data_IF_381254541573
#
_entry.id   IF_381254541573
#
_cell.length_a   1.000
_cell.length_b   1.000
_cell.length_c   1.000
_cell.angle_alpha   90.00
_cell.angle_beta   90.00
_cell.angle_gamma   90.00
#
_symmetry.space_group_name_H-M   'P 1'
#
loop_
_entity.id
_entity.type
_entity.pdbx_description
1 polymer ?
#
# COMPACT_ATOMS: atom_id res chain seq x y z
N UNK A 1 -23.50 -4.96 4.00
CA UNK A 1 -22.18 -4.51 4.42
C UNK A 1 -20.89 -4.88 3.49
N UNK A 2 -20.04 -4.13 3.72
CA UNK A 2 -19.03 -4.45 2.78
C UNK A 2 -18.32 -5.80 3.04
N UNK A 3 -18.07 -6.58 2.33
CA UNK A 3 -17.42 -7.93 2.47
C UNK A 3 -15.86 -7.65 2.25
N UNK A 4 -15.15 -8.57 2.98
CA UNK A 4 -13.64 -8.45 2.77
C UNK A 4 -12.65 -8.02 1.50
N UNK A 5 -13.84 -8.17 0.66
CA UNK A 5 -12.83 -7.45 -1.03
C UNK A 5 -13.39 -6.29 -1.03
N UNK A 6 -13.72 -5.20 -0.11
CA UNK A 6 -14.54 -4.30 -0.38
C UNK A 6 -13.83 -3.31 0.64
N UNK A 7 -13.52 -1.76 0.08
CA UNK A 7 -13.23 -0.69 0.91
C UNK A 7 -13.93 0.53 0.73
N UNK A 8 -13.72 1.50 1.44
CA UNK A 8 -14.66 2.35 1.11
C UNK A 8 -16.43 2.49 1.55
N UNK A 9 -16.81 4.01 1.26
CA UNK A 9 -18.34 4.10 1.59
C UNK A 9 -18.92 4.91 0.71
N UNK A 10 -18.31 5.81 0.34
CA UNK A 10 -18.83 7.12 -1.00
C UNK A 10 -18.01 6.50 -2.07
N UNK A 11 -16.80 6.58 -2.28
CA UNK A 11 -15.60 5.57 -3.36
C UNK A 11 -15.36 4.31 -2.92
N UNK A 12 -15.92 3.41 -3.57
CA UNK A 12 -15.99 2.07 -3.04
C UNK A 12 -14.93 1.08 -3.87
N UNK A 13 -13.96 0.52 -3.77
CA UNK A 13 -13.04 -0.07 -4.19
C UNK A 13 -13.30 -1.66 -3.71
N UNK A 14 -13.11 -2.28 -5.17
CA UNK A 14 -13.85 -4.14 -4.40
C UNK A 14 -12.66 -4.70 -5.80
N UNK A 15 -11.89 -5.55 -4.86
CA UNK A 15 -10.58 -6.37 -5.36
C UNK A 15 -10.86 -7.81 -6.28
N UNK A 16 -10.65 -8.21 -6.94
CA UNK A 16 -11.03 -9.46 -7.56
C UNK A 16 -9.71 -10.33 -7.91
N UNK A 17 -10.20 -11.80 -8.50
CA UNK A 17 -9.18 -12.27 -8.97
C UNK A 17 -7.99 -13.06 -8.14
N UNK A 18 -7.13 -13.69 -8.23
CA UNK A 18 -6.08 -14.72 -7.59
C UNK A 18 -4.66 -14.30 -8.99
N UNK A 19 -3.83 -14.58 -7.94
CA UNK A 19 -2.23 -14.25 -8.43
C UNK A 19 -2.02 -15.57 -9.41
N UNK A 20 -2.46 -16.52 -10.01
CA UNK A 20 -2.26 -17.46 -10.70
C UNK A 20 -3.74 -18.20 -11.13
N UNK A 21 -4.79 -17.12 -11.29
CA UNK A 21 -5.97 -16.77 -11.74
C UNK A 21 -5.76 -16.56 -12.81
N UNK A 22 -6.99 -15.99 -14.13
CA UNK A 22 -6.97 -15.83 -15.36
C UNK A 22 -6.55 -14.27 -15.24
N UNK A 23 -6.93 -13.37 -14.56
CA UNK A 23 -6.61 -12.29 -14.39
C UNK A 23 -7.10 -11.91 -12.88
N UNK A 24 -6.50 -10.19 -12.54
CA UNK A 24 -6.82 -9.90 -11.33
C UNK A 24 -7.23 -8.66 -12.03
N UNK A 25 -8.27 -7.93 -10.62
CA UNK A 25 -9.13 -6.68 -11.08
C UNK A 25 -9.64 -5.99 -10.02
N UNK A 26 -10.33 -4.54 -10.50
CA UNK A 26 -10.66 -4.21 -8.75
C UNK A 26 -11.96 -3.50 -9.97
N UNK A 27 -13.09 -3.29 -9.40
CA UNK A 27 -14.20 -2.43 -10.02
C UNK A 27 -14.03 -0.94 -8.74
N UNK A 28 -13.84 0.33 -8.93
CA UNK A 28 -14.05 1.66 -8.27
C UNK A 28 -15.90 2.24 -8.66
N UNK A 29 -16.67 1.87 -7.83
CA UNK A 29 -18.02 2.12 -7.59
C UNK A 29 -17.44 3.67 -6.66
N UNK A 30 -18.90 4.72 -7.60
CA UNK A 30 -18.71 6.35 -6.65
C UNK A 30 -18.01 7.12 -6.80
N UNK A 31 -16.92 7.24 -8.22
CA UNK A 31 -16.23 7.85 -8.79
C UNK A 31 -17.01 8.92 -9.61
N UNK A 32 -17.18 10.39 -9.50
CA UNK A 32 -17.55 11.58 -9.36
C UNK A 32 -17.59 11.59 -11.17
N UNK A 33 -19.15 11.91 -11.81
CA UNK A 33 -18.96 12.14 -13.19
C UNK A 33 -17.84 13.72 -13.72
N UNK A 34 -17.12 13.38 -14.82
CA UNK A 34 -16.54 14.50 -15.24
C UNK A 34 -15.01 14.08 -15.11
N UNK A 35 -14.25 13.37 -14.42
CA UNK A 35 -12.96 13.40 -14.01
C UNK A 35 -12.32 12.81 -15.69
N UNK A 36 -11.66 13.81 -15.92
CA UNK A 36 -10.70 13.27 -17.39
C UNK A 36 -9.93 12.22 -16.59
N UNK A 37 -9.67 10.70 -17.30
CA UNK A 37 -9.18 9.53 -17.21
C UNK A 37 -8.86 8.74 -18.23
N UNK A 38 -8.24 8.62 -18.28
CA UNK A 38 -6.94 7.30 -19.48
C UNK A 38 -6.37 6.41 -18.87
N UNK A 39 -6.47 5.05 -19.45
CA UNK A 39 -5.51 4.32 -19.06
C UNK A 39 -4.21 4.49 -18.79
N UNK A 40 -3.77 5.28 -19.27
CA UNK A 40 -2.03 5.75 -19.08
C UNK A 40 -1.78 6.56 -17.84
N UNK A 41 -2.71 7.09 -16.95
CA UNK A 41 -3.06 7.83 -16.19
C UNK A 41 -2.96 6.48 -14.51
N UNK A 42 -3.50 5.24 -14.82
CA UNK A 42 -3.45 4.25 -13.94
C UNK A 42 -2.19 3.75 -14.19
N UNK A 43 -1.67 3.46 -15.61
CA UNK A 43 -0.44 2.70 -16.04
C UNK A 43 0.89 3.33 -15.19
N UNK A 44 0.79 4.44 -15.18
CA UNK A 44 2.25 5.48 -14.49
C UNK A 44 2.58 4.89 -13.26
N UNK A 45 1.01 4.57 -12.01
CA UNK A 45 0.94 4.03 -10.99
C UNK A 45 1.54 2.52 -10.53
N UNK A 46 1.46 2.03 -11.86
CA UNK A 46 1.40 0.62 -12.13
C UNK A 46 2.54 0.29 -12.66
N UNK A 47 3.30 0.94 -13.17
CA UNK A 47 4.43 0.75 -13.34
C UNK A 47 5.51 1.20 -12.37
N UNK A 48 5.16 1.80 -11.73
CA UNK A 48 6.34 1.99 -10.48
C UNK A 48 6.25 1.18 -9.17
N UNK A 49 5.13 0.30 -9.29
CA UNK A 49 4.36 -0.50 -8.56
C UNK A 49 5.23 -1.76 -9.04
N UNK A 50 5.44 -2.05 -9.99
CA UNK A 50 5.51 -3.58 -11.02
C UNK A 50 6.58 -4.13 -10.44
N UNK A 51 6.89 -5.76 -10.37
CA UNK A 51 7.92 -6.31 -10.19
C UNK A 51 9.14 -6.30 -11.50
N UNK A 52 10.60 -6.77 -10.99
CA UNK A 52 11.47 -6.76 -12.38
C UNK A 52 12.02 -5.50 -12.31
N UNK A 53 11.56 -4.41 -11.56
CA UNK A 53 12.67 -3.10 -12.35
C UNK A 53 13.92 -3.29 -11.76
N UNK A 54 14.62 -4.24 -10.90
CA UNK A 54 15.94 -3.76 -10.19
C UNK A 54 16.55 -4.93 -9.77
N UNK A 55 17.56 -5.09 -9.58
CA UNK A 55 18.27 -6.04 -8.66
C UNK A 55 17.63 -6.47 -6.81
N UNK A 56 17.13 -5.45 -6.70
CA UNK A 56 16.46 -5.94 -5.36
C UNK A 56 15.20 -5.97 -5.08
N UNK A 57 14.24 -6.53 -6.81
CA UNK A 57 13.31 -6.56 -6.29
C UNK A 57 13.36 -8.28 -6.97
N UNK A 58 12.30 -9.14 -7.00
CA UNK A 58 12.31 -10.38 -7.88
C UNK A 58 12.61 -10.29 -9.29
N UNK A 59 13.07 -11.21 -9.90
CA UNK A 59 12.87 -11.42 -11.21
C UNK A 59 11.83 -11.59 -12.25
N UNK A 60 10.83 -11.68 -11.75
CA UNK A 60 9.31 -11.91 -12.06
C UNK A 60 8.96 -10.43 -13.03
N UNK A 61 8.75 -11.14 -14.39
CA UNK A 61 8.81 -10.16 -14.88
C UNK A 61 7.22 -9.79 -15.33
N UNK A 62 6.89 -8.85 -15.59
CA UNK A 62 4.88 -8.84 -15.42
C UNK A 62 4.91 -7.40 -16.20
N UNK A 63 4.31 -6.54 -16.98
CA UNK A 63 3.91 -5.64 -17.65
C UNK A 63 2.97 -4.89 -16.85
N UNK A 64 1.98 -5.61 -15.80
CA UNK A 64 0.87 -4.69 -15.40
C UNK A 64 -0.50 -4.02 -16.39
N UNK A 65 -0.23 -4.57 -17.12
CA UNK A 65 -0.92 -3.56 -18.53
C UNK A 65 -2.33 -3.69 -18.05
N UNK A 66 -2.95 -2.63 -17.66
CA UNK A 66 -4.44 -2.43 -17.43
C UNK A 66 -5.34 -2.01 -18.84
N UNK A 67 -6.22 -2.67 -18.42
CA UNK A 67 -7.76 -3.15 -19.21
C UNK A 67 -8.89 -1.42 -18.39
N UNK A 68 -9.62 -0.35 -19.23
CA UNK A 68 -10.94 -0.03 -18.55
C UNK A 68 -11.49 -0.66 -19.27
N UNK A 69 -12.42 -1.64 -18.79
CA UNK A 69 -13.91 -1.93 -19.19
C UNK A 69 -15.12 -1.47 -19.14
N UNK A 70 -15.28 -0.03 -18.43
CA UNK A 70 -16.48 0.40 -18.38
C UNK A 70 -16.36 2.02 -17.33
N UNK A 71 -17.22 2.56 -17.24
CA UNK A 71 -17.14 3.40 -16.29
C UNK A 71 -16.50 5.01 -17.23
N UNK A 72 -15.94 4.91 -18.36
CA UNK A 72 -15.14 6.40 -19.42
C UNK A 72 -15.94 6.38 -20.41
N UNK A 73 -16.32 7.53 -20.96
CA UNK A 73 -16.86 7.70 -22.42
C UNK A 73 -16.00 9.38 -22.65
N UNK A 74 -15.95 9.42 -23.88
CA UNK A 74 -14.71 9.86 -24.43
C UNK A 74 -13.71 10.95 -23.44
N UNK A 75 -13.07 9.71 -22.78
CA UNK A 75 -12.04 10.30 -21.95
C UNK A 75 -12.62 11.04 -20.37
N UNK A 76 -13.48 10.71 -20.34
CA UNK A 76 -14.36 11.47 -18.78
C UNK A 76 -14.81 10.09 -18.13
N UNK A 77 -14.96 9.60 -16.79
CA UNK A 77 -15.52 9.31 -16.15
C UNK A 77 -17.18 9.99 -16.03
N UNK A 78 -17.85 8.78 -16.16
CA UNK A 78 -19.53 9.12 -16.62
C UNK A 78 -20.09 8.81 -15.00
N UNK A 79 -19.81 8.14 -14.15
CA UNK A 79 -20.43 8.14 -12.47
C UNK A 79 -20.90 6.73 -12.48
N UNK A 80 -20.66 5.94 -13.88
CA UNK A 80 -20.96 4.38 -13.51
C UNK A 80 -19.83 3.61 -12.92
N UNK A 81 -19.99 2.92 -11.97
CA UNK A 81 -18.98 1.88 -11.52
C UNK A 81 -17.91 1.56 -13.19
N UNK A 82 -16.19 1.63 -12.75
CA UNK A 82 -15.22 2.01 -13.65
C UNK A 82 -14.52 0.30 -13.26
N UNK A 83 -14.56 -0.13 -14.01
CA UNK A 83 -13.83 -2.04 -13.99
C UNK A 83 -12.68 -2.03 -14.87
N UNK A 84 -11.58 -2.15 -14.34
CA UNK A 84 -10.06 -2.36 -14.58
C UNK A 84 -9.64 -3.67 -14.21
N UNK A 85 -8.76 -4.31 -15.29
CA UNK A 85 -8.28 -6.39 -15.71
C UNK A 85 -6.77 -5.41 -15.58
N UNK A 86 -6.08 -6.66 -15.31
CA UNK A 86 -4.29 -6.77 -15.58
C UNK A 86 -5.09 -8.77 -16.11
N UNK A 87 -4.50 -8.79 -17.19
CA UNK A 87 -4.81 -10.40 -17.32
C UNK A 87 -3.18 -10.95 -17.00
N UNK A 88 -3.04 -12.08 -16.21
CA UNK A 88 -2.01 -13.19 -15.72
C UNK A 88 -1.35 -13.70 -16.87
N UNK A 89 -0.40 -13.05 -17.24
CA UNK A 89 0.75 -14.00 -18.25
C UNK A 89 1.90 -15.25 -17.68
N UNK A 90 2.39 -15.05 -16.77
CA UNK A 90 4.05 -15.81 -16.35
C UNK A 90 3.16 -16.72 -15.03
N UNK A 91 2.64 -17.88 -15.49
CA UNK A 91 2.14 -18.49 -14.34
C UNK A 91 2.72 -19.56 -14.29
N UNK A 92 3.49 -19.89 -13.24
CA UNK A 92 4.30 -21.34 -12.95
C UNK A 92 3.91 -22.18 -11.76
N UNK A 93 2.98 -22.80 -12.05
CA UNK A 93 1.55 -23.08 -11.11
C UNK A 93 2.07 -23.92 -10.62
N UNK A 94 3.40 -24.84 -11.25
CA UNK A 94 3.83 -26.57 -10.77
C UNK A 94 4.95 -26.42 -9.55
N UNK A 95 5.37 -25.09 -9.20
CA UNK A 95 6.39 -24.56 -7.85
C UNK A 95 5.39 -25.03 -6.85
N UNK A 96 4.18 -24.79 -7.26
CA UNK A 96 3.38 -24.87 -5.95
C UNK A 96 2.34 -25.70 -5.54
N UNK A 97 2.46 -26.63 -6.08
CA UNK A 97 1.51 -28.37 -5.65
C UNK A 97 2.48 -28.47 -3.88
N UNK A 98 3.41 -28.43 -3.54
CA UNK A 98 4.01 -28.94 -2.51
C UNK A 98 3.08 -28.23 -1.31
N UNK A 99 3.37 -26.49 -1.92
CA UNK A 99 2.26 -25.49 -0.89
C UNK A 99 1.32 -25.91 -0.60
N UNK A 100 0.75 -27.04 -1.24
CA UNK A 100 -0.82 -27.11 -0.67
C UNK A 100 -0.86 -27.51 0.85
N UNK A 101 0.49 -28.31 1.12
CA UNK A 101 -0.11 -29.21 2.31
C UNK A 101 1.17 -28.68 3.10
N UNK A 102 2.52 -28.65 2.41
CA UNK A 102 3.63 -27.87 3.05
C UNK A 102 3.93 -26.49 3.74
N UNK A 103 2.88 -26.25 4.95
CA UNK A 103 2.92 -24.37 4.91
C UNK A 103 4.60 -24.06 5.25
N UNK A 104 4.39 -22.66 4.47
CA UNK A 104 5.13 -21.82 4.66
C UNK A 104 5.26 -21.05 6.07
N UNK A 105 6.79 -20.88 6.99
CA UNK A 105 6.46 -20.25 7.99
C UNK A 105 6.51 -18.62 8.05
N UNK A 106 5.83 -17.91 8.92
CA UNK A 106 5.00 -16.86 8.54
C UNK A 106 4.41 -16.43 7.40
N UNK A 107 3.83 -17.34 6.26
CA UNK A 107 2.99 -16.90 5.10
C UNK A 107 1.53 -17.34 5.84
N UNK A 108 0.26 -17.22 5.42
CA UNK A 108 -1.22 -17.17 5.30
C UNK A 108 -1.26 -18.60 4.72
N UNK A 109 -0.52 -19.58 4.45
CA UNK A 109 -0.69 -20.83 3.74
C UNK A 109 -1.70 -21.71 4.80
N UNK A 110 -1.32 -21.73 5.96
CA UNK A 110 -1.77 -22.77 6.84
C UNK A 110 -3.30 -22.01 7.62
N UNK A 111 -3.15 -20.68 7.61
CA UNK A 111 -4.68 -20.04 8.14
C UNK A 111 -5.83 -20.27 6.85
N UNK A 112 -4.99 -20.47 5.87
CA UNK A 112 -5.93 -20.13 4.41
C UNK A 112 -6.66 -21.67 4.54
N UNK A 113 -5.63 -22.62 4.46
CA UNK A 113 -5.94 -24.06 4.16
C UNK A 113 -7.28 -24.31 5.64
N UNK A 114 -6.78 -23.77 7.01
CA UNK A 114 -8.20 -23.93 7.93
C UNK A 114 -9.44 -23.39 7.52
N UNK A 115 -9.64 -22.05 6.99
CA UNK A 115 -10.34 -21.29 6.61
C UNK A 115 -11.07 -21.56 5.63
N UNK A 116 -10.62 -21.80 4.61
CA UNK A 116 -11.46 -21.96 3.33
C UNK A 116 -11.53 -23.74 2.67
N UNK A 117 -10.93 -24.38 4.37
CA UNK A 117 -11.24 -25.96 3.92
C UNK A 117 -10.49 -26.45 2.61
N UNK A 118 -9.55 -26.31 2.47
CA UNK A 118 -8.68 -26.67 1.02
C UNK A 118 -9.24 -25.70 -0.27
N UNK A 119 -10.21 -25.19 -0.80
CA UNK A 119 -11.01 -24.97 -1.82
C UNK A 119 -10.19 -23.22 -2.11
N UNK A 120 -9.31 -22.87 -1.46
CA UNK A 120 -8.53 -21.65 -1.53
C UNK A 120 -7.33 -21.78 -2.80
N UNK A 121 -7.44 -21.23 -4.28
CA UNK A 121 -6.43 -21.06 -5.14
C UNK A 121 -4.80 -21.01 -4.01
N UNK A 122 -4.34 -22.01 -3.59
CA UNK A 122 -2.77 -21.99 -3.11
C UNK A 122 -1.73 -21.13 -4.00
N UNK A 123 -2.20 -21.56 -5.40
CA UNK A 123 -1.09 -20.97 -6.62
C UNK A 123 -0.52 -19.80 -6.66
N UNK A 124 0.43 -19.07 -6.24
CA UNK A 124 1.56 -17.80 -5.97
C UNK A 124 0.96 -17.20 -4.80
N UNK A 125 -0.02 -17.78 -4.12
CA UNK A 125 -0.90 -17.64 -2.62
C UNK A 125 -1.37 -16.91 -3.24
N UNK A 126 -2.31 -17.08 -4.20
CA UNK A 126 -4.17 -16.76 -4.50
C UNK A 126 -4.36 -15.18 -3.76
N UNK A 127 -5.54 -15.08 -2.94
CA UNK A 127 -5.77 -13.57 -2.70
C UNK A 127 -4.77 -13.30 -1.93
N UNK A 128 -3.98 -14.34 -1.37
CA UNK A 128 -3.44 -13.05 -0.32
C UNK A 128 -1.64 -12.78 -0.54
N UNK A 129 -1.27 -12.83 -2.21
CA UNK A 129 -0.25 -12.46 -3.03
C UNK A 129 -0.29 -11.23 -2.76
N UNK A 130 0.82 -10.76 -2.51
CA UNK A 130 1.42 -9.19 -3.04
C UNK A 130 1.01 -8.70 -4.40
N UNK A 131 1.01 -9.68 -5.27
CA UNK A 131 0.48 -9.43 -6.87
C UNK A 131 -0.94 -8.44 -6.37
N UNK A 132 -1.56 -8.70 -5.91
CA UNK A 132 -3.46 -8.49 -5.48
C UNK A 132 -3.35 -6.54 -5.25
N UNK A 133 -2.04 -6.06 -4.70
CA UNK A 133 -1.69 -4.97 -4.34
C UNK A 133 -1.74 -3.46 -5.86
N UNK A 134 -2.02 -4.53 -6.70
CA UNK A 134 -2.03 -3.85 -8.03
C UNK A 134 -3.60 -3.10 -8.16
N UNK A 135 -4.44 -3.60 -7.81
CA UNK A 135 -5.57 -3.88 -7.88
C UNK A 135 -6.09 -2.40 -6.44
N UNK A 136 -5.07 -2.21 -5.66
CA UNK A 136 -5.51 -1.15 -4.74
C UNK A 136 -4.83 -0.37 -5.69
N UNK A 137 -3.67 -0.01 -6.66
CA UNK A 137 -2.94 0.86 -7.28
C UNK A 137 -4.16 1.12 -8.37
N UNK A 138 -4.79 0.56 -8.69
CA UNK A 138 -5.98 0.70 -9.68
C UNK A 138 -6.88 1.78 -9.47
N UNK A 139 -7.37 1.35 -8.43
CA UNK A 139 -8.19 2.56 -7.86
C UNK A 139 -7.45 3.58 -7.12
N UNK A 140 -6.38 3.27 -6.53
CA UNK A 140 -5.85 4.67 -5.84
C UNK A 140 -5.53 5.63 -7.10
N UNK A 141 -4.80 5.46 -7.74
CA UNK A 141 -4.56 5.89 -9.17
C UNK A 141 -5.46 7.00 -9.29
N UNK A 142 -7.30 6.37 -9.74
CA UNK A 142 -8.18 7.16 -9.93
C UNK A 142 -8.59 8.25 -8.60
N UNK A 143 -8.21 7.94 -7.25
CA UNK A 143 -8.31 8.37 -6.06
C UNK A 143 -7.45 9.64 -6.08
N UNK A 144 -6.33 9.61 -6.19
CA UNK A 144 -4.81 10.63 -6.52
C UNK A 144 -5.31 11.78 -7.73
N UNK A 145 -5.39 11.36 -8.19
CA UNK A 145 -5.87 12.08 -9.17
C UNK A 145 -7.39 13.18 -9.32
N UNK A 146 -8.31 12.24 -8.72
CA UNK A 146 -9.51 13.13 -8.22
C UNK A 146 -9.13 14.16 -7.23
N UNK A 147 -8.27 13.77 -6.36
CA UNK A 147 -7.90 14.80 -5.04
C UNK A 147 -6.98 16.18 -5.55
N UNK A 148 -5.89 15.74 -6.22
CA UNK A 148 -5.27 16.32 -6.73
C UNK A 148 -6.05 17.50 -7.71
N UNK A 149 -6.79 16.95 -9.29
CA UNK A 149 -7.16 17.71 -9.74
C UNK A 149 -8.60 18.82 -9.21
N UNK A 150 -9.63 18.80 -7.92
CA UNK A 150 -10.24 19.02 -7.70
C UNK A 150 -9.90 19.75 -6.53
N UNK A 151 -9.20 19.39 -5.15
CA UNK A 151 -9.00 20.32 -4.06
C UNK A 151 -7.58 19.94 -3.84
N UNK A 152 -6.49 19.72 -4.75
CA UNK A 152 -5.03 19.95 -4.67
C UNK A 152 -4.39 19.13 -3.48
N UNK A 153 -4.86 18.04 -2.81
CA UNK A 153 -4.41 16.56 -1.96
C UNK A 153 -3.30 16.26 -2.41
N UNK A 154 -1.87 15.97 -2.26
CA UNK A 154 -1.11 15.42 -3.06
C UNK A 154 -0.40 14.26 -1.37
N UNK A 155 -0.05 12.96 -1.87
CA UNK A 155 0.22 11.67 -1.03
C UNK A 155 1.20 11.34 -1.72
N UNK A 156 2.60 11.62 -1.01
CA UNK A 156 3.88 11.18 -1.13
C UNK A 156 4.69 9.92 -0.26
N UNK A 157 5.05 8.85 -0.28
CA UNK A 157 5.21 7.80 0.08
C UNK A 157 6.85 7.11 -0.35
N UNK A 158 7.39 7.03 0.97
CA UNK A 158 9.05 6.63 0.78
C UNK A 158 9.66 5.79 1.56
N UNK A 159 10.55 4.92 1.33
CA UNK A 159 11.28 4.19 2.52
C UNK A 159 12.50 4.67 3.14
N UNK A 160 11.95 4.77 4.30
CA UNK A 160 12.63 5.51 5.52
C UNK A 160 13.27 4.07 6.20
N UNK A 161 13.52 2.82 5.98
CA UNK A 161 14.16 2.09 6.67
C UNK A 161 14.18 0.82 6.14
N UNK A 162 14.76 0.15 5.83
CA UNK A 162 15.19 -0.97 5.50
C UNK A 162 16.59 -1.94 6.20
N UNK A 163 16.12 -3.06 7.11
CA UNK A 163 16.33 -3.60 7.95
C UNK A 163 16.91 -2.42 9.02
N UNK A 164 18.17 -2.45 9.62
CA UNK A 164 18.70 -1.83 10.42
C UNK A 164 19.56 -0.30 9.84
N UNK A 165 19.25 -0.11 8.60
CA UNK A 165 19.43 0.70 7.61
C UNK A 165 18.23 1.89 8.04
N UNK A 166 18.94 2.98 8.68
CA UNK A 166 17.46 4.36 8.25
C UNK A 166 18.10 5.26 8.20
N UNK A 167 17.18 6.27 7.77
CA UNK A 167 16.97 7.47 7.19
C UNK A 167 17.48 8.68 8.43
N UNK A 168 18.01 9.48 8.79
CA UNK A 168 18.73 10.17 9.90
C UNK A 168 17.40 11.36 10.07
N UNK A 169 16.66 11.90 9.45
CA UNK A 169 15.44 12.93 8.79
C UNK A 169 14.45 12.13 8.17
N UNK A 170 13.14 13.38 8.36
CA UNK A 170 12.22 12.81 7.38
C UNK A 170 12.78 13.89 6.26
N UNK A 171 12.16 13.79 4.94
CA UNK A 171 11.98 13.81 4.19
C UNK A 171 11.63 15.26 3.81
N UNK A 172 11.79 16.23 2.93
CA UNK A 172 11.09 17.58 2.76
C UNK A 172 10.56 17.32 1.47
N UNK A 173 9.60 18.16 1.21
CA UNK A 173 9.19 18.42 -0.43
C UNK A 173 10.06 18.43 -1.29
N UNK A 174 10.65 18.90 -1.19
CA UNK A 174 12.18 18.80 -2.71
C UNK A 174 12.76 17.78 -2.70
N UNK A 175 12.38 16.77 -1.66
CA UNK A 175 13.42 15.58 -1.93
C UNK A 175 12.60 14.45 -2.47
N UNK A 176 11.27 14.71 -2.30
CA UNK A 176 10.24 13.88 -2.68
C UNK A 176 10.53 13.70 -4.83
N UNK A 177 11.48 14.78 -5.36
CA UNK A 177 11.25 14.64 -6.82
C UNK A 177 12.92 13.26 -6.79
N UNK A 178 13.27 12.80 -5.70
CA UNK A 178 14.17 12.16 -5.67
C UNK A 178 13.44 10.52 -5.33
N UNK A 179 12.56 10.13 -4.82
CA UNK A 179 11.81 9.18 -4.31
C UNK A 179 11.96 8.01 -5.56
N UNK A 180 11.85 8.16 -6.48
CA UNK A 180 11.50 7.35 -7.77
C UNK A 180 13.12 7.19 -8.88
N UNK A 181 13.95 8.01 -8.26
CA UNK A 181 15.50 7.75 -9.03
C UNK A 181 16.53 6.63 -8.64
N UNK A 182 15.92 6.30 -7.18
CA UNK A 182 16.53 4.63 -7.05
C UNK A 182 15.36 3.40 -6.88
N UNK A 183 16.54 2.54 -6.65
CA UNK A 183 15.79 1.20 -6.60
C UNK A 183 14.70 1.20 -5.62
N UNK A 184 15.42 1.44 -4.35
CA UNK A 184 14.95 1.65 -2.67
C UNK A 184 14.20 2.05 -2.75
N UNK A 185 13.79 3.41 -3.04
CA UNK A 185 12.33 4.68 -2.81
C UNK A 185 13.14 5.57 -2.04
N UNK A 186 14.38 5.07 -1.68
CA UNK A 186 14.75 6.01 -0.25
C UNK A 186 15.15 7.50 -1.05
N UNK A 187 14.70 8.82 -0.45
CA UNK A 187 15.19 10.68 -0.87
C UNK A 187 16.43 10.91 -0.69
N UNK A 188 17.06 10.03 0.35
CA UNK A 188 18.52 10.18 0.61
C UNK A 188 18.97 9.26 -0.03
N UNK A 189 20.15 10.00 -0.89
CA UNK A 189 20.98 9.02 -2.05
C UNK A 189 21.66 7.85 -0.96
N UNK A 190 22.71 8.75 -0.11
CA UNK A 190 23.41 7.86 0.66
C UNK A 190 23.39 6.66 1.55
N UNK A 191 21.93 7.05 1.83
CA UNK A 191 21.19 5.86 3.00
C UNK A 191 20.39 4.91 2.03
N UNK A 192 19.99 5.63 0.53
CA UNK A 192 19.14 4.42 -0.74
C UNK A 192 20.64 3.43 -0.90
N UNK A 193 21.69 3.78 -1.17
CA UNK A 193 22.63 2.85 -1.59
C UNK A 193 23.13 1.99 -0.51
N UNK A 194 22.98 2.02 1.26
CA UNK A 194 23.22 1.22 1.97
C UNK A 194 22.24 0.92 2.03
N UNK A 195 21.05 1.04 2.04
CA UNK A 195 19.65 0.04 2.18
C UNK A 195 20.24 -1.00 0.80
N UNK A 196 20.32 -0.35 -0.30
CA UNK A 196 20.29 -1.58 -1.39
C UNK A 196 21.13 -2.64 -1.18
N UNK A 197 22.57 -2.10 -0.58
CA UNK A 197 23.54 -2.99 -0.33
C UNK A 197 23.09 -4.26 0.83
N UNK A 198 22.16 -3.77 1.96
CA UNK A 198 21.37 -4.36 2.89
C UNK A 198 20.36 -5.97 2.45
N UNK A 199 20.21 -5.11 1.00
CA UNK A 199 18.75 -6.31 0.66
C UNK A 199 19.86 -7.06 -0.22
N UNK A 200 20.81 -6.66 -1.27
CA UNK A 200 22.07 -7.64 -1.58
C UNK A 200 22.63 -8.47 -0.83
N UNK A 201 22.91 -8.08 0.29
CA UNK A 201 23.48 -9.28 0.95
C UNK A 201 22.65 -10.40 1.74
N UNK A 202 21.26 -9.65 2.25
CA UNK A 202 20.02 -10.73 2.68
C UNK A 202 20.21 -11.45 1.57
N UNK A 203 19.85 -10.87 0.14
CA UNK A 203 19.71 -12.08 -0.90
C UNK A 203 20.55 -12.96 -1.07
N UNK A 204 22.44 -12.59 -1.05
CA UNK A 204 22.73 -13.87 -1.02
C UNK A 204 23.14 -14.65 -0.26
N UNK A 205 22.39 -14.49 1.06
CA UNK A 205 22.10 -15.36 2.42
C UNK A 205 21.02 -15.87 2.28
N UNK A 206 19.67 -15.77 0.96
CA UNK A 206 19.18 -16.49 0.90
C UNK A 206 17.51 -15.90 1.68
N UNK A 207 17.65 -14.70 2.36
CA UNK A 207 17.04 -14.61 3.52
C UNK A 207 16.24 -13.14 2.92
N UNK A 208 15.68 -12.33 3.67
CA UNK A 208 14.61 -11.05 3.13
C UNK A 208 15.18 -10.25 4.59
N UNK A 209 14.60 -9.07 4.35
CA UNK A 209 14.42 -7.97 5.26
C UNK A 209 13.13 -7.14 4.82
N UNK A 210 12.51 -6.55 6.47
CA UNK A 210 11.88 -5.93 6.41
C UNK A 210 11.85 -4.21 6.15
N UNK A 211 11.20 -3.31 6.66
CA UNK A 211 11.23 -2.12 7.03
C UNK A 211 10.35 -1.03 6.95
N UNK A 212 10.52 0.12 6.84
CA UNK A 212 9.70 1.42 7.37
C UNK A 212 9.16 2.28 5.94
N UNK A 213 7.77 2.14 5.10
CA UNK A 213 7.71 3.18 4.69
C UNK A 213 7.13 4.47 5.42
N UNK A 214 7.50 5.75 5.46
CA UNK A 214 7.06 6.80 5.76
C UNK A 214 5.91 7.95 4.86
N UNK A 215 4.80 8.17 5.37
CA UNK A 215 3.71 8.83 4.22
C UNK A 215 3.77 10.02 4.64
N UNK A 216 3.53 11.35 3.66
CA UNK A 216 2.99 12.38 3.89
C UNK A 216 1.99 12.93 2.66
N UNK A 217 0.67 13.57 3.35
CA UNK A 217 -0.15 13.96 2.88
C UNK A 217 -0.50 15.46 3.49
N UNK A 218 -0.41 16.43 2.16
CA UNK A 218 -0.36 17.85 1.87
C UNK A 218 -1.78 18.27 1.70
N UNK A 219 -1.87 19.55 1.76
CA UNK A 219 -3.08 20.16 1.38
C UNK A 219 -4.71 19.51 1.90
N UNK A 220 -4.74 19.27 2.65
CA UNK A 220 -5.70 18.57 3.18
C UNK A 220 -6.42 19.86 3.84
N UNK A 221 -7.67 19.82 3.18
CA UNK A 221 -8.87 20.69 4.32
C UNK A 221 -9.25 20.32 5.60
N UNK A 222 -9.47 21.42 6.46
CA UNK A 222 -9.78 21.18 8.00
C UNK A 222 -10.85 20.17 7.93
N UNK A 223 -11.27 19.02 8.94
CA UNK A 223 -12.74 18.56 8.76
C UNK A 223 -13.27 17.27 8.36
N UNK A 224 -12.10 16.59 7.94
CA UNK A 224 -11.98 15.52 6.96
C UNK A 224 -12.00 14.05 7.87
N UNK A 225 -13.20 13.81 7.68
CA UNK A 225 -13.33 12.65 9.05
C UNK A 225 -14.67 12.09 9.35
N UNK A 226 -14.98 11.06 9.78
CA UNK A 226 -16.35 10.99 10.56
C UNK A 226 -15.99 10.14 11.62
N UNK A 227 -15.88 10.74 12.85
CA UNK A 227 -15.83 10.41 14.37
C UNK A 227 -17.22 9.40 14.77
N UNK A 228 -17.04 8.60 15.60
CA UNK A 228 -16.15 8.11 16.48
C UNK A 228 -15.47 6.84 15.60
N UNK A 229 -16.35 6.05 14.86
CA UNK A 229 -15.41 4.19 14.30
C UNK A 229 -15.21 4.91 12.84
N UNK A 230 -15.35 6.18 12.38
CA UNK A 230 -15.25 6.28 11.01
C UNK A 230 -13.97 7.49 10.95
N UNK A 231 -13.37 7.59 11.81
CA UNK A 231 -12.04 8.39 12.07
C UNK A 231 -11.10 8.41 10.83
N UNK A 232 -10.38 9.15 10.29
CA UNK A 232 -9.31 9.36 9.25
C UNK A 232 -8.12 7.87 9.63
N UNK A 233 -7.95 7.67 10.82
CA UNK A 233 -6.66 7.07 11.84
C UNK A 233 -7.32 5.54 10.99
N UNK A 234 -8.66 5.47 11.75
CA UNK A 234 -9.33 4.14 11.48
C UNK A 234 -9.40 3.86 10.34
N UNK A 235 -9.86 4.49 9.24
CA UNK A 235 -10.05 4.27 7.95
C UNK A 235 -8.43 3.97 7.06
N UNK A 236 -7.96 4.59 7.41
CA UNK A 236 -6.38 4.57 6.82
C UNK A 236 -5.84 3.37 6.93
N UNK A 237 -6.06 2.90 8.65
CA UNK A 237 -5.19 1.95 9.16
C UNK A 237 -5.78 0.38 8.62
N UNK A 238 -6.97 0.70 8.51
CA UNK A 238 -7.99 -0.38 7.54
C UNK A 238 -7.26 -0.72 6.61
N UNK A 239 -7.01 0.25 5.58
CA UNK A 239 -7.08 0.31 3.95
C UNK A 239 -5.27 -0.20 3.96
N UNK A 240 -4.51 -0.03 4.86
CA UNK A 240 -2.50 0.06 4.71
C UNK A 240 -2.63 -1.57 5.29
N UNK A 241 -3.76 -2.19 6.49
CA UNK A 241 -3.11 -3.73 6.66
C UNK A 241 -3.77 -4.40 5.78
N UNK A 242 -4.36 -3.75 4.80
CA UNK A 242 -4.88 -4.52 3.53
C UNK A 242 -3.36 -5.15 2.84
N UNK A 243 -2.64 -4.37 2.63
CA UNK A 243 -1.05 -4.75 2.10
C UNK A 243 -0.97 -5.64 2.45
N UNK A 244 0.21 -6.84 2.60
CA UNK A 244 0.75 -7.73 3.03
C UNK A 244 1.91 -7.35 2.63
N UNK A 245 2.22 -8.18 4.38
CA UNK A 245 3.52 -7.58 5.15
C UNK A 245 3.30 -6.83 6.25
N UNK A 246 2.10 -5.40 6.14
CA UNK A 246 2.23 -4.55 7.21
C UNK A 246 1.79 -5.44 8.33
N UNK A 247 2.55 -5.15 9.60
CA UNK A 247 2.66 -5.21 10.87
C UNK A 247 2.20 -4.15 11.74
N UNK A 248 2.72 -2.78 11.52
CA UNK A 248 2.06 -1.94 12.75
C UNK A 248 2.45 -0.37 11.49
N UNK A 249 1.68 0.75 12.24
CA UNK A 249 1.05 1.94 11.75
C UNK A 249 1.13 2.86 13.13
N UNK A 250 1.57 3.69 12.80
CA UNK A 250 1.68 5.23 13.45
C UNK A 250 1.25 6.22 13.02
N UNK A 251 0.95 7.41 13.61
CA UNK A 251 0.43 8.77 13.22
C UNK A 251 1.35 10.10 14.00
N UNK A 252 1.86 10.71 13.48
CA UNK A 252 2.47 11.70 13.76
C UNK A 252 3.89 10.96 14.52
N UNK A 253 3.77 11.30 16.02
CA UNK A 253 4.95 11.07 17.19
C UNK A 253 4.61 9.73 17.48
N UNK A 254 3.19 8.81 17.12
CA UNK A 254 2.85 7.55 17.55
C UNK A 254 3.88 7.10 18.43
N UNK A 255 4.45 6.00 19.10
CA UNK A 255 4.76 5.37 19.90
C UNK A 255 5.56 6.09 21.28
N UNK A 256 7.09 7.18 20.26
CA UNK A 256 7.98 8.02 20.95
C UNK A 256 6.72 8.97 21.96
N UNK A 257 5.51 9.74 21.37
CA UNK A 257 4.70 10.56 21.44
C UNK A 257 3.93 10.20 22.98
N UNK A 258 4.52 8.61 23.40
CA UNK A 258 3.86 8.61 24.94
C UNK A 258 4.91 8.37 25.86
N UNK A 259 6.06 8.44 25.75
CA UNK A 259 7.02 8.83 26.11
C UNK A 259 7.33 10.56 26.74
N UNK A 260 6.34 11.28 26.09
CA UNK A 260 6.40 12.84 26.37
C UNK A 260 5.52 13.06 27.11
N UNK A 261 5.62 14.00 28.42
CA UNK A 261 4.52 15.28 28.29
C UNK A 261 3.55 15.83 27.81
N UNK A 262 2.35 15.95 28.25
CA UNK A 262 1.60 16.58 27.58
C UNK A 262 2.12 18.00 26.91
N UNK A 263 2.43 18.76 27.38
CA UNK A 263 3.28 20.09 27.39
C UNK A 263 4.33 19.91 26.46
N UNK A 264 4.78 18.94 26.37
CA UNK A 264 6.29 18.22 25.10
C UNK A 264 5.56 18.01 24.13
N UNK A 265 4.20 17.38 23.99
CA UNK A 265 3.54 16.66 22.87
C UNK A 265 2.56 17.31 22.39
N UNK A 266 1.77 18.60 22.67
CA UNK A 266 1.12 19.29 22.13
C UNK A 266 0.82 20.10 21.24
N UNK A 267 0.45 20.07 20.13
CA UNK A 267 0.89 20.83 18.95
C UNK A 267 -0.14 22.34 18.77
N UNK A 268 1.24 23.27 19.72
CA UNK A 268 0.26 24.72 19.68
C UNK A 268 0.02 25.49 18.61
N UNK A 269 -1.51 25.90 18.53
CA UNK A 269 -1.69 26.90 17.77
C UNK A 269 -1.34 27.98 17.17
N UNK A 270 -0.94 28.38 16.14
CA UNK A 270 -0.34 29.77 15.70
C UNK A 270 -1.22 30.00 14.61
N UNK A 271 -0.97 31.50 14.24
CA UNK A 271 -1.88 32.03 13.06
C UNK A 271 -0.32 32.65 12.05
N UNK A 272 -1.04 32.25 10.78
CA UNK A 272 0.49 31.93 9.62
C UNK A 272 -0.22 32.51 8.43
N UNK A 273 0.08 33.96 7.30
CA UNK A 273 -0.39 34.10 6.48
C UNK A 273 -2.04 33.94 6.54
N UNK A 274 -2.65 34.71 7.70
CA UNK A 274 -4.89 34.33 7.93
C UNK A 274 -5.02 33.12 8.16
N UNK A 275 -4.18 31.61 8.12
CA UNK A 275 -4.57 30.58 7.98
C UNK A 275 -4.30 29.97 10.00
N UNK A 276 -4.73 29.26 10.46
CA UNK A 276 -4.87 28.53 11.64
C UNK A 276 -3.58 27.33 10.71
N UNK A 277 -2.89 27.19 11.95
CA UNK A 277 -1.57 26.14 11.83
C UNK A 277 -1.29 25.83 13.14
N UNK A 278 0.12 24.82 13.25
CA UNK A 278 0.40 24.07 14.59
C UNK A 278 2.19 24.59 14.25
N UNK A 279 2.69 24.71 15.43
CA UNK A 279 3.99 24.72 15.33
C UNK A 279 4.46 23.44 15.25
N UNK A 280 4.13 22.80 15.65
CA UNK A 280 4.60 20.89 15.49
C UNK A 280 3.28 20.20 15.05
N UNK A 281 4.05 19.17 14.72
CA UNK A 281 2.96 17.97 14.31
C UNK A 281 2.92 16.38 14.60
N UNK A 282 2.91 17.07 15.97
CA UNK A 282 2.89 16.02 16.94
C UNK A 282 2.10 14.67 16.54
N UNK A 283 0.47 15.32 16.47
CA UNK A 283 -0.24 14.80 16.58
C UNK A 283 -0.66 14.24 14.50
N UNK A 284 0.27 14.54 13.92
CA UNK A 284 0.48 13.85 12.03
C UNK A 284 -0.91 14.27 11.76
N UNK A 285 -1.26 15.53 12.10
CA UNK A 285 -2.44 16.25 10.94
C UNK A 285 -3.68 15.50 11.26
N UNK A 286 -3.98 14.96 12.75
CA UNK A 286 -5.70 14.49 12.96
C UNK A 286 -5.71 14.47 14.55
N UNK A 287 -6.62 15.16 14.78
CA UNK A 287 -7.10 15.09 16.16
C UNK A 287 -8.76 14.94 16.22
N UNK A 288 -9.11 14.08 17.23
CA UNK A 288 -10.11 13.70 17.14
C UNK A 288 -10.84 13.30 16.32
N UNK A 289 -10.29 12.11 15.10
CA UNK A 289 -10.40 11.49 13.80
C UNK A 289 -10.49 12.51 12.47
N UNK A 290 -10.41 13.86 13.19
CA UNK A 290 -10.47 14.91 11.81
C UNK A 290 -9.08 15.52 11.59
N UNK A 291 -9.18 15.89 10.04
CA UNK A 291 -7.60 16.00 9.82
C UNK A 291 -7.93 18.02 9.99
N UNK A 292 -6.71 18.53 10.65
CA UNK A 292 -6.60 19.80 11.03
C UNK A 292 -5.83 20.96 10.37
N UNK A 293 -5.84 20.13 9.17
CA UNK A 293 -4.96 21.32 8.06
C UNK A 293 -3.59 21.01 8.00
N UNK A 294 -2.66 20.63 8.72
CA UNK A 294 -1.19 20.53 9.21
C UNK A 294 -1.43 19.23 8.12
N UNK A 295 -0.64 18.29 7.42
CA UNK A 295 0.50 16.90 6.84
C UNK A 295 -0.39 16.07 7.43
N UNK A 296 -1.43 15.34 6.68
CA UNK A 296 -1.08 14.18 7.36
C UNK A 296 0.41 12.92 7.82
N UNK A 297 0.90 12.30 8.26
CA UNK A 297 2.12 11.87 8.49
C UNK A 297 1.82 10.58 9.36
N UNK A 298 2.36 9.16 8.40
CA UNK A 298 2.41 8.04 8.97
C UNK A 298 3.42 7.50 8.68
N UNK A 299 3.38 6.44 9.52
CA UNK A 299 4.71 5.47 9.53
C UNK A 299 4.36 3.99 9.81
N UNK A 300 5.06 2.97 8.38
CA UNK A 300 4.06 1.73 8.14
C UNK A 300 5.49 0.88 8.20
N UNK A 301 5.20 -0.66 9.28
CA UNK A 301 6.03 -1.17 9.52
C UNK A 301 5.73 -2.72 8.58
N UNK A 302 6.69 -2.89 7.75
CA UNK A 302 6.65 -3.98 6.88
C UNK A 302 7.62 -5.15 7.69
N UNK A 303 6.87 -6.50 7.91
CA UNK A 303 7.76 -7.45 7.88
C UNK A 303 8.46 -7.90 7.32
N UNK A 304 9.65 -8.67 6.85
CA UNK A 304 10.62 -9.42 6.05
C UNK A 304 9.44 -10.58 5.40
N UNK A 305 9.78 -10.81 4.04
CA UNK A 305 9.27 -11.78 3.50
C UNK A 305 9.51 -12.58 3.79
N UNK A 306 7.57 -13.85 3.97
CA UNK A 306 7.74 -14.93 4.43
C UNK A 306 8.48 -16.23 3.58
N UNK A 307 8.64 -15.85 2.45
CA UNK A 307 9.18 -16.70 1.42
C UNK A 307 10.87 -16.41 0.94
N UNK A 308 11.70 -17.28 1.76
CA UNK A 308 12.79 -17.91 1.54
C UNK A 308 13.46 -18.51 1.06
N UNK A 309 14.74 -18.68 0.86
CA UNK A 309 15.62 -20.38 0.33
C UNK A 309 16.07 -20.47 1.25
N UNK A 310 16.23 -20.16 2.53
CA UNK A 310 16.76 -20.46 3.39
C UNK A 310 16.16 -22.01 4.12
N UNK A 311 16.32 -23.46 4.52
CA UNK A 311 16.14 -24.33 4.74
C UNK A 311 14.74 -24.05 6.46
N UNK A 312 13.92 -23.77 6.30
CA UNK A 312 13.35 -23.34 7.80
C UNK A 312 12.31 -24.82 8.17
N UNK A 313 12.13 -24.85 9.77
CA UNK A 313 11.58 -25.60 10.35
C UNK A 313 9.66 -25.70 10.15
N UNK A 314 8.88 -26.55 9.55
CA UNK A 314 7.74 -26.64 9.18
C UNK A 314 7.00 -27.68 9.13
N UNK A 315 6.11 -27.59 8.74
CA UNK A 315 4.54 -29.13 9.49
C UNK A 315 4.42 -29.34 7.76
N UNK A 316 3.55 -30.58 7.33
CA UNK A 316 2.79 -31.10 6.46
C UNK A 316 1.22 -31.42 7.31
N UNK A 317 0.31 -30.63 6.93
CA UNK A 317 -0.93 -30.78 7.40
C UNK A 317 -1.60 -31.84 6.93
N UNK A 318 -1.22 -32.60 6.21
CA UNK A 318 -2.17 -33.54 5.62
C UNK A 318 -1.14 -34.67 6.17
N UNK A 319 -0.16 -35.08 6.61
CA UNK A 319 0.21 -36.48 6.73
C UNK A 319 0.52 -35.50 8.60
N UNK A 320 0.43 -34.60 9.40
CA UNK A 320 0.37 -33.99 10.58
C UNK A 320 1.83 -34.69 11.13
N UNK A 321 3.12 -33.90 10.54
CA UNK A 321 4.63 -34.10 10.71
C UNK A 321 4.69 -32.75 10.13
N UNK A 322 6.02 -33.00 11.45
CA UNK A 322 7.03 -31.95 11.40
C UNK A 322 7.99 -31.99 10.03
N UNK A 323 8.50 -31.11 8.93
CA UNK A 323 9.47 -30.93 8.07
C UNK A 323 10.04 -29.94 8.23
N UNK A 324 11.28 -30.49 7.40
CA UNK A 324 11.65 -29.36 7.04
C UNK A 324 11.28 -29.01 5.21
N UNK A 325 11.43 -27.34 5.31
CA UNK A 325 10.64 -26.50 3.97
C UNK A 325 12.04 -25.24 3.53
N UNK A 326 12.42 -26.04 2.17
CA UNK A 326 12.67 -24.84 1.60
C UNK A 326 12.13 -24.52 -0.05
N UNK A 327 11.61 -23.34 0.42
CA UNK A 327 10.76 -22.44 -0.53
C UNK A 327 11.19 -22.49 -1.68
N UNK A 328 11.28 -22.84 -2.57
CA UNK A 328 11.98 -22.47 -4.22
C UNK A 328 11.17 -21.42 -4.87
N UNK A 329 11.56 -20.62 -5.83
CA UNK A 329 10.99 -19.71 -6.70
C UNK A 329 11.70 -18.33 -7.12
N UNK A 330 11.37 -17.12 -7.27
CA UNK A 330 11.90 -15.75 -7.68
C UNK A 330 10.81 -14.63 -6.29
N UNK A 331 11.43 -14.99 -5.57
CA UNK A 331 10.94 -14.19 -4.27
C UNK A 331 11.56 -12.48 -4.32
N UNK A 332 10.88 -11.57 -3.39
CA UNK A 332 11.46 -10.26 -3.27
C UNK A 332 12.18 -10.60 -1.93
N UNK A 333 13.68 -10.24 -2.17
CA UNK A 333 14.73 -9.93 -0.86
C UNK A 333 13.54 -9.25 -0.21
N UNK A 334 13.53 -7.94 -0.54
CA UNK A 334 12.59 -7.20 0.22
C UNK A 334 11.55 -6.73 -0.26
N UNK A 335 9.92 -6.47 0.15
CA UNK A 335 9.04 -5.70 -0.89
C UNK A 335 9.08 -4.29 -0.05
N UNK A 336 9.78 -4.08 0.81
CA UNK A 336 9.16 -2.39 1.19
C UNK A 336 9.69 -2.01 -0.36
N UNK A 337 10.35 -1.52 -0.91
CA UNK A 337 10.71 -0.87 -2.24
C UNK A 337 9.63 -0.56 -3.58
N UNK A 338 8.89 -1.87 -3.10
CA UNK A 338 7.42 -2.12 -3.94
C UNK A 338 6.37 -1.01 -3.46
N UNK A 339 6.46 -0.86 -2.10
CA UNK A 339 5.19 -0.81 -1.25
C UNK A 339 4.57 0.65 -1.36
N UNK A 340 5.76 2.03 -1.76
CA UNK A 340 5.20 3.49 -1.73
C UNK A 340 4.36 3.50 -2.30
N UNK A 341 4.07 3.31 -3.95
CA UNK A 341 3.09 3.72 -4.80
C UNK A 341 1.49 2.92 -4.30
N UNK A 342 1.57 1.42 -3.75
CA UNK A 342 0.63 1.09 -2.93
C UNK A 342 -0.34 1.94 -2.06
N UNK A 343 0.89 2.17 -0.86
CA UNK A 343 1.13 2.93 0.51
C UNK A 343 -0.33 4.41 -0.22
N UNK A 344 0.64 5.13 -0.82
CA UNK A 344 0.02 6.26 -1.73
C UNK A 344 -1.16 6.09 -1.94
N UNK A 345 -1.36 5.13 -2.62
CA UNK A 345 -3.17 4.56 -3.24
C UNK A 345 -3.79 4.32 -2.65
N UNK A 346 -3.59 3.91 -1.31
CA UNK A 346 -4.76 3.56 -0.47
C UNK A 346 -4.72 4.61 0.75
N UNK A 347 -4.00 5.55 0.63
CA UNK A 347 -4.48 6.59 1.57
C UNK A 347 -5.38 7.54 0.83
N UNK A 348 -4.81 7.92 -0.15
CA UNK A 348 -5.48 8.36 -1.28
C UNK A 348 -6.80 8.15 -1.64
N UNK A 349 -7.05 6.89 -2.17
CA UNK A 349 -8.38 6.48 -1.88
C UNK A 349 -8.92 6.49 -0.73
N UNK A 350 -8.76 6.44 0.72
CA UNK A 350 -9.07 6.73 1.59
C UNK A 350 -9.80 8.36 2.56
N UNK A 351 -9.24 9.26 1.75
CA UNK A 351 -8.93 10.65 1.54
C UNK A 351 -9.88 10.91 0.53
N UNK A 352 -10.21 10.55 -0.56
CA UNK A 352 -11.12 10.51 -1.38
C UNK A 352 -12.32 10.13 -1.29
N UNK A 353 -12.48 9.21 -0.50
CA UNK A 353 -13.46 8.92 -0.10
C UNK A 353 -14.97 9.58 1.55
N UNK A 354 -13.92 9.85 2.27
CA UNK A 354 -13.88 10.82 3.18
C UNK A 354 -14.02 11.99 2.73
N UNK A 355 -13.79 12.85 1.49
CA UNK A 355 -13.28 14.12 0.59
C UNK A 355 -15.11 13.75 0.21
N UNK A 356 -15.15 13.09 -0.24
CA UNK A 356 -17.22 13.23 -1.12
C UNK A 356 -17.87 12.73 0.06
N UNK A 357 -18.08 12.30 1.12
CA UNK A 357 -18.81 11.74 2.16
C UNK A 357 -18.65 13.48 2.72
N UNK A 358 -17.87 14.57 3.06
CA UNK A 358 -18.04 15.44 3.42
C UNK A 358 -18.43 16.75 3.09
N UNK A 359 -18.74 16.09 1.35
CA UNK A 359 -18.80 17.08 0.26
C UNK A 359 -17.75 17.94 -0.28
N UNK A 360 -16.73 18.02 0.04
CA UNK A 360 -15.76 18.88 -0.32
C UNK A 360 -15.43 18.70 -2.27
N UNK A 361 -15.94 17.10 -2.17
CA UNK A 361 -16.12 16.49 -3.80
C UNK A 361 -17.47 16.61 -3.70
N UNK A 362 -18.07 17.22 -4.91
CA UNK A 362 -19.13 17.03 -5.60
C UNK A 362 -19.38 15.68 -6.65
N UNK A 363 -20.57 14.83 -6.75
CA UNK A 363 -20.74 13.69 -7.26
C UNK A 363 -20.86 13.85 -8.66
N UNK A 364 -20.79 15.16 -9.18
CA UNK A 364 -20.12 15.70 -10.76
C UNK A 364 -19.14 16.86 -10.75
N UNK A 365 -18.05 16.85 -11.28
CA UNK A 365 -17.33 17.67 -11.64
C UNK A 365 -17.41 18.65 -12.43
#
# INVERSE_FOLDING_TARGET
MLNGNSIGRRLVLTSFGESHGKCIGAVLDGCPAGLELEEKDIQKMLDLRKPGQSLVSTQRKEDDVVEILTGIFRGFTTGAPITMIIWNKDQKSIAYEKLRTEMRPGHSDYPAYMKYKKFNDHRGGGRFSGRLTATHVMGGAIARKLLKDTIGVETNSYTSQIGKVKMNKEATKKEFKSIYTNDVRCPEKNTALKMKNAILDARKKGDSLGGIIESITTNLPVGLGEPIFGSLESDISKAIFSIPAVKGIEFGSGFAGSEKFGSENNDAYVIKGGKILTKTNNSGGILGGISNGMPITLRIAFKPASSISQIQDSIDVKKMKSIKIQVGGRHDPCVVPRAPPVVDSLVALTIADHALLSGYIKPTL
#
